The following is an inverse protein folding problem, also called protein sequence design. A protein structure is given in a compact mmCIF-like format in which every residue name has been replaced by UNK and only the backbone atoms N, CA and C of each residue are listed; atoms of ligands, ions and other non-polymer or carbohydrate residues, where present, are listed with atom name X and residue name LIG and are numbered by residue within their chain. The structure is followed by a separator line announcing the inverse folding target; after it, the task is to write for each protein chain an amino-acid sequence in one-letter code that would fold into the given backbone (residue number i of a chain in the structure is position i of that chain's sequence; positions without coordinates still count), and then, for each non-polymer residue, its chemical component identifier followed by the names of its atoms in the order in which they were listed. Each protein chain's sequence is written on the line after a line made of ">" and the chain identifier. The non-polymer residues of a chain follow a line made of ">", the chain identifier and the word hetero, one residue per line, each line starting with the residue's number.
data_IF_360806886120
#
_entry.id   IF_360806886120
#
_cell.length_a   1.000
_cell.length_b   1.000
_cell.length_c   1.000
_cell.angle_alpha   90.00
_cell.angle_beta   90.00
_cell.angle_gamma   90.00
#
_symmetry.space_group_name_H-M   'P 1'
#
loop_
_entity.id
_entity.type
_entity.pdbx_description
1 polymer ?
#
# COMPACT_ATOMS: atom_id res chain seq x y z
N UNK A 1 -4.67 10.46 11.38
CA UNK A 1 -4.90 9.38 11.47
C UNK A 1 -3.89 8.47 10.53
N UNK A 2 -3.48 7.49 11.24
CA UNK A 2 -2.39 6.29 10.63
C UNK A 2 -2.68 5.25 9.66
N UNK A 3 -2.06 5.28 8.45
CA UNK A 3 -2.19 4.19 7.65
C UNK A 3 -1.37 2.84 7.44
N UNK A 4 -1.44 2.14 6.48
CA UNK A 4 -0.60 1.20 5.81
C UNK A 4 -1.52 0.31 5.03
N UNK A 5 -1.08 -0.66 4.20
CA UNK A 5 -1.12 -1.11 3.22
C UNK A 5 -1.98 -2.25 3.90
N UNK A 6 -1.93 -3.22 5.15
CA UNK A 6 -2.92 -4.39 5.61
C UNK A 6 -3.46 -3.59 6.78
N UNK A 7 -3.13 -2.16 7.66
CA UNK A 7 -3.73 -1.99 8.87
C UNK A 7 -3.27 -2.68 10.05
N UNK A 8 -1.90 -3.20 9.52
CA UNK A 8 -1.56 -3.62 11.21
C UNK A 8 -1.28 -2.22 12.27
N UNK A 9 -1.56 -2.85 13.55
CA UNK A 9 -0.83 -1.79 14.89
C UNK A 9 -2.26 -1.21 14.92
N UNK A 10 -3.34 -1.67 14.34
CA UNK A 10 -4.82 -0.51 14.30
C UNK A 10 -4.81 0.88 13.01
N UNK A 11 -4.18 0.51 12.04
CA UNK A 11 -3.99 1.65 11.67
C UNK A 11 -5.29 1.46 10.22
N UNK A 12 -5.83 2.18 9.51
CA UNK A 12 -6.39 2.02 8.54
C UNK A 12 -5.59 1.16 7.73
N UNK A 13 -6.51 0.11 6.94
CA UNK A 13 -5.93 -0.87 5.91
C UNK A 13 -6.05 -0.73 4.80
N UNK A 14 -5.17 0.66 4.01
CA UNK A 14 -5.26 1.06 2.60
C UNK A 14 -6.02 -0.37 1.45
N UNK A 15 -5.41 -0.92 1.80
CA UNK A 15 -5.98 -2.27 0.88
C UNK A 15 -7.07 -2.47 0.42
N UNK A 16 -7.96 -2.10 1.66
CA UNK A 16 -9.72 -1.82 2.04
C UNK A 16 -10.20 -0.94 1.40
N UNK A 17 -9.67 0.17 0.95
CA UNK A 17 -10.38 1.08 0.33
C UNK A 17 -10.77 0.68 -1.11
N UNK A 18 -12.41 0.93 -2.07
CA UNK A 18 -13.04 0.37 -2.89
C UNK A 18 -12.19 0.86 -3.72
N UNK A 19 -11.59 1.84 -4.07
CA UNK A 19 -10.82 2.23 -5.10
C UNK A 19 -9.49 1.46 -5.48
N UNK A 20 -8.59 0.50 -4.58
CA UNK A 20 -7.32 -0.06 -4.00
C UNK A 20 -8.00 -1.45 -4.46
N UNK A 21 -9.52 -1.88 -4.27
CA UNK A 21 -9.56 -3.16 -4.65
C UNK A 21 -9.95 -2.74 -6.09
N UNK A 22 -11.26 -1.99 -7.05
CA UNK A 22 -10.64 -1.82 -8.33
C UNK A 22 -9.77 -1.69 -9.10
N UNK A 23 -8.96 -0.97 -8.50
CA UNK A 23 -7.48 -1.54 -9.26
C UNK A 23 -6.53 -2.98 -9.38
N UNK A 24 -6.55 -2.86 -7.97
CA UNK A 24 -6.59 -4.82 -7.82
C UNK A 24 -6.84 -5.86 -8.75
N UNK A 25 -7.98 -5.56 -9.12
CA UNK A 25 -9.00 -6.41 -10.07
C UNK A 25 -8.53 -6.21 -11.39
N UNK A 26 -8.12 -5.08 -11.74
CA UNK A 26 -7.67 -4.47 -13.24
C UNK A 26 -6.31 -4.69 -13.42
N UNK A 27 -5.03 -5.05 -11.93
CA UNK A 27 -3.83 -5.03 -12.21
C UNK A 27 -3.71 -6.81 -12.36
N UNK A 28 -4.70 -7.50 -11.65
CA UNK A 28 -4.79 -9.23 -11.70
C UNK A 28 -5.36 -9.58 -13.55
N UNK A 29 -5.96 -8.85 -13.56
CA UNK A 29 -6.92 -9.55 -14.75
C UNK A 29 -5.88 -9.53 -16.13
N UNK A 30 -5.20 -8.05 -15.99
CA UNK A 30 -4.24 -7.61 -16.89
C UNK A 30 -2.65 -7.85 -17.34
N UNK A 31 -2.27 -8.12 -15.94
CA UNK A 31 -0.72 -9.00 -15.43
C UNK A 31 -0.80 -10.34 -15.03
N UNK A 32 0.45 -10.91 -15.30
CA UNK A 32 0.62 -12.20 -14.69
C UNK A 32 0.94 -12.06 -13.36
N UNK A 33 0.50 -11.46 -12.64
CA UNK A 33 1.35 -11.51 -10.81
C UNK A 33 -0.02 -12.19 -10.10
N UNK A 34 0.55 -12.64 -9.29
CA UNK A 34 -0.39 -13.24 -7.76
C UNK A 34 -0.88 -11.98 -7.31
N UNK A 35 -2.31 -12.26 -6.31
CA UNK A 35 -2.65 -11.02 -5.13
C UNK A 35 -1.58 -10.86 -4.30
N UNK A 36 -1.20 -12.41 -3.78
CA UNK A 36 0.48 -12.59 -2.75
C UNK A 36 1.36 -11.41 -3.42
N UNK A 37 1.88 -11.27 -4.38
CA UNK A 37 2.57 -10.43 -5.02
C UNK A 37 2.33 -9.07 -4.88
N UNK A 38 1.37 -8.55 -5.28
CA UNK A 38 0.52 -7.75 -5.67
C UNK A 38 0.64 -6.97 -4.18
N UNK A 39 0.18 -7.65 -3.26
CA UNK A 39 0.18 -7.55 -1.85
C UNK A 39 1.60 -6.85 -1.82
N UNK A 40 2.55 -7.88 -1.74
CA UNK A 40 4.01 -7.69 -1.07
C UNK A 40 4.49 -6.18 -1.31
N UNK A 41 4.43 -6.27 -3.22
CA UNK A 41 5.25 -5.34 -3.63
C UNK A 41 4.35 -4.01 -3.19
N UNK A 42 3.04 -3.84 -2.73
CA UNK A 42 2.35 -3.11 -2.31
C UNK A 42 2.64 -2.23 -0.91
N UNK A 43 2.95 -3.15 -0.29
CA UNK A 43 3.00 -3.26 0.88
C UNK A 43 4.21 -2.19 1.59
N UNK A 44 5.49 -2.77 0.82
CA UNK A 44 6.70 -2.25 0.35
C UNK A 44 6.96 -0.90 0.06
N UNK A 45 6.37 -0.86 -1.15
CA UNK A 45 5.83 0.67 -1.58
C UNK A 45 5.57 1.63 -0.52
N UNK A 46 4.50 1.49 0.17
CA UNK A 46 3.86 2.32 1.55
C UNK A 46 4.86 2.15 2.52
N UNK A 47 6.02 0.95 2.62
CA UNK A 47 6.79 1.91 3.66
C UNK A 47 7.81 2.67 3.34
N UNK A 48 8.22 2.42 1.83
CA UNK A 48 9.42 3.40 1.45
C UNK A 48 8.68 4.77 1.03
N UNK A 49 7.46 4.92 0.51
CA UNK A 49 6.73 6.06 0.84
C UNK A 49 6.82 6.59 2.35
N UNK A 50 6.75 6.20 3.46
CA UNK A 50 6.80 6.48 4.77
C UNK A 50 8.27 7.27 5.07
N UNK A 51 9.29 6.09 4.52
CA UNK A 51 10.44 6.42 4.73
C UNK A 51 10.43 8.00 4.12
N UNK A 52 10.73 8.06 2.81
CA UNK A 52 10.85 9.64 2.38
C UNK A 52 9.65 10.18 3.27
N UNK A 53 8.75 10.36 3.48
CA UNK A 53 7.75 11.32 4.24
C UNK A 53 8.78 11.76 5.60
N UNK A 54 9.00 10.40 6.02
CA UNK A 54 9.66 11.26 7.44
C UNK A 54 11.15 11.80 7.20
N UNK A 55 11.66 11.50 6.37
CA UNK A 55 12.99 12.30 5.63
C UNK A 55 12.59 13.82 5.88
N UNK A 56 11.59 14.00 4.64
CA UNK A 56 11.33 15.66 4.43
C UNK A 56 10.95 15.78 5.48
N UNK A 57 10.14 15.01 7.20
CA UNK A 57 9.93 15.81 8.27
C UNK A 57 10.79 16.05 9.17
N UNK A 58 12.16 15.25 8.87
CA UNK A 58 13.59 15.71 9.67
C UNK A 58 14.25 16.79 9.03
N UNK A 59 14.25 16.82 8.24
CA UNK A 59 14.80 18.23 6.96
C UNK A 59 14.27 19.58 7.53
N UNK A 60 12.91 19.66 8.09
CA UNK A 60 11.96 21.25 8.65
C UNK A 60 11.89 20.75 9.88
#
# INVERSE_FOLDING_TARGET
>A
MACSWKGRRQNFPVAKLFMITAMKEVILGHHVVTEKELDTISAEWFRFAKQRKNREEKEN
#
